data_IF_654432423324
#
_entry.id   IF_654432423324
#
_cell.length_a   1.000
_cell.length_b   1.000
_cell.length_c   1.000
_cell.angle_alpha   90.00
_cell.angle_beta   90.00
_cell.angle_gamma   90.00
#
_symmetry.space_group_name_H-M   'P 1'
#
loop_
_entity.id
_entity.type
_entity.pdbx_description
1 polymer ?
#
# COMPACT_ATOMS: atom_id res chain seq x y z
N UNK A 1 -1.00 15.76 -23.77
CA UNK A 1 -1.59 15.85 -22.13
C UNK A 1 -0.55 14.97 -21.45
N UNK A 2 0.18 14.91 -20.38
CA UNK A 2 0.69 14.20 -19.52
C UNK A 2 0.42 14.57 -18.24
N UNK A 3 0.19 13.59 -17.43
CA UNK A 3 0.36 13.78 -16.35
C UNK A 3 1.52 13.10 -15.65
N UNK A 4 2.19 13.60 -14.36
CA UNK A 4 2.68 12.77 -13.88
C UNK A 4 2.35 13.21 -12.36
N UNK A 5 2.54 11.57 -11.54
CA UNK A 5 2.16 11.42 -10.31
C UNK A 5 4.01 11.10 -9.69
N UNK A 6 4.16 11.87 -8.71
CA UNK A 6 5.56 11.26 -8.20
C UNK A 6 5.02 11.15 -6.44
N UNK A 7 6.18 10.32 -6.52
CA UNK A 7 5.61 9.93 -4.52
C UNK A 7 7.12 9.01 -4.26
N UNK A 8 7.90 9.81 -3.71
CA UNK A 8 9.46 9.33 -3.08
C UNK A 8 9.90 9.24 -4.27
N UNK A 9 10.40 7.60 -4.89
CA UNK A 9 11.27 7.45 -5.84
C UNK A 9 10.69 7.02 -6.76
N UNK A 10 9.15 6.75 -6.91
CA UNK A 10 8.33 6.19 -7.14
C UNK A 10 7.94 6.99 -8.14
N UNK A 11 7.31 7.16 -9.63
CA UNK A 11 6.66 7.85 -10.63
C UNK A 11 5.47 7.03 -11.28
N UNK A 12 4.67 7.66 -11.41
CA UNK A 12 3.39 6.99 -12.39
C UNK A 12 3.12 8.33 -13.54
N UNK A 13 3.80 7.44 -14.73
CA UNK A 13 3.70 8.60 -16.02
C UNK A 13 2.16 7.82 -16.62
N UNK A 14 1.52 9.16 -16.96
CA UNK A 14 0.23 8.70 -18.04
C UNK A 14 0.10 10.11 -19.31
N UNK A 15 0.40 9.49 -20.01
CA UNK A 15 0.63 10.37 -21.37
C UNK A 15 -0.63 10.05 -22.26
N UNK A 16 -1.06 11.26 -23.15
CA UNK A 16 -2.11 11.10 -24.27
C UNK A 16 -1.63 10.30 -25.78
N UNK A 17 -0.23 10.27 -25.93
CA UNK A 17 0.26 9.47 -26.40
C UNK A 17 1.48 8.93 -26.47
N UNK A 18 2.05 7.43 -26.95
CA UNK A 18 2.80 6.91 -26.95
C UNK A 18 4.34 7.72 -27.25
N UNK A 19 4.48 8.36 -28.35
CA UNK A 19 5.76 9.10 -28.57
C UNK A 19 5.72 9.89 -27.40
N UNK A 20 4.98 10.50 -27.07
CA UNK A 20 4.81 11.77 -26.08
C UNK A 20 5.79 10.99 -24.56
N UNK A 21 4.90 9.65 -24.70
CA UNK A 21 5.08 9.03 -23.10
C UNK A 21 7.20 8.48 -23.32
N UNK A 22 7.05 8.21 -24.68
CA UNK A 22 8.70 7.72 -24.80
C UNK A 22 9.83 9.11 -24.77
N UNK A 23 9.24 10.29 -25.37
CA UNK A 23 10.33 11.20 -25.01
C UNK A 23 10.17 11.71 -23.85
N UNK A 24 9.04 11.76 -22.59
CA UNK A 24 9.12 12.18 -21.25
C UNK A 24 10.44 10.91 -20.92
N UNK A 25 9.79 9.32 -20.82
CA UNK A 25 10.99 8.62 -20.40
C UNK A 25 12.25 8.97 -20.69
N UNK A 26 12.52 9.10 -21.72
CA UNK A 26 13.99 9.43 -22.27
C UNK A 26 14.59 10.76 -21.58
N UNK A 27 14.04 11.90 -21.43
CA UNK A 27 14.52 12.80 -20.95
C UNK A 27 14.74 12.73 -19.23
N UNK A 28 13.37 12.08 -18.55
CA UNK A 28 13.95 11.87 -17.28
C UNK A 28 14.89 10.68 -16.93
N UNK A 29 15.27 10.01 -17.79
CA UNK A 29 16.16 8.69 -17.67
C UNK A 29 17.80 9.47 -18.00
N UNK A 30 17.56 10.71 -19.04
CA UNK A 30 18.87 11.10 -18.99
C UNK A 30 19.71 12.27 -17.90
N UNK A 31 18.27 12.34 -16.77
CA UNK A 31 19.27 13.63 -15.73
C UNK A 31 18.66 12.97 -14.48
N UNK A 32 18.05 11.53 -14.55
CA UNK A 32 18.08 11.42 -13.03
C UNK A 32 18.08 9.04 -13.33
N UNK A 33 18.82 8.72 -12.06
CA UNK A 33 19.17 7.40 -12.01
C UNK A 33 17.79 6.50 -12.23
N UNK A 34 17.07 6.31 -13.26
CA UNK A 34 15.71 5.55 -13.55
C UNK A 34 15.36 4.51 -14.07
N UNK A 35 14.40 3.48 -13.58
CA UNK A 35 14.00 2.25 -14.40
C UNK A 35 12.64 2.29 -15.29
N UNK A 36 12.27 2.50 -16.09
CA UNK A 36 11.04 1.94 -16.73
C UNK A 36 10.70 0.56 -16.17
N UNK A 37 9.82 0.48 -15.67
CA UNK A 37 9.29 -0.75 -14.67
C UNK A 37 8.14 -0.94 -15.89
N UNK A 38 7.38 -0.40 -17.20
CA UNK A 38 6.74 -0.39 -18.23
C UNK A 38 5.03 -0.45 -17.54
N UNK A 39 4.13 -1.24 -17.76
CA UNK A 39 3.14 -1.14 -17.68
C UNK A 39 2.66 -0.83 -16.14
N UNK A 40 2.00 0.46 -15.32
CA UNK A 40 1.58 0.19 -14.31
C UNK A 40 1.17 -1.30 -13.31
N UNK A 41 1.86 -1.92 -12.74
CA UNK A 41 2.16 -3.03 -11.89
C UNK A 41 1.05 -3.23 -10.38
N UNK A 42 2.13 -2.18 -9.51
CA UNK A 42 2.13 -2.27 -7.91
C UNK A 42 2.57 -0.77 -8.06
N UNK A 43 1.99 -0.14 -6.99
CA UNK A 43 2.35 0.74 -6.50
C UNK A 43 1.79 1.30 -5.18
N UNK A 44 2.82 2.10 -4.30
CA UNK A 44 1.81 2.24 -3.13
C UNK A 44 1.40 1.12 -2.50
N UNK A 45 1.85 -0.39 -2.29
CA UNK A 45 1.16 -1.19 -1.60
C UNK A 45 -0.16 -1.76 -2.83
N UNK A 46 -0.46 -1.26 -3.86
CA UNK A 46 -1.22 -1.29 -4.34
C UNK A 46 -1.30 -2.39 -5.55
N UNK A 47 -1.34 -3.43 -5.62
CA UNK A 47 -1.48 -4.38 -6.89
C UNK A 47 -2.64 -3.59 -7.80
N UNK A 48 -2.06 -3.46 -8.87
CA UNK A 48 -2.42 -3.29 -10.46
C UNK A 48 -2.60 -4.48 -11.57
N UNK A 49 -3.88 -5.12 -11.84
CA UNK A 49 -4.34 -5.86 -12.79
C UNK A 49 -4.90 -5.57 -13.99
N UNK A 50 -4.42 -5.40 -14.89
CA UNK A 50 -5.51 -4.81 -16.26
C UNK A 50 -5.98 -5.84 -16.78
N UNK A 51 -7.57 -5.86 -16.78
CA UNK A 51 -8.57 -6.12 -17.35
C UNK A 51 -9.27 -5.50 -19.14
N UNK A 52 -9.84 -6.73 -19.83
CA UNK A 52 -10.20 -5.27 -20.56
C UNK A 52 -11.50 -4.94 -20.68
N UNK A 53 -12.01 -4.59 -18.99
CA UNK A 53 -13.19 -3.95 -18.42
C UNK A 53 -12.15 -2.79 -18.03
N UNK A 54 -11.72 -2.43 -17.65
CA UNK A 54 -10.52 -1.51 -16.78
C UNK A 54 -9.64 -2.27 -15.82
N UNK A 55 -8.95 -1.63 -14.90
CA UNK A 55 -8.30 -1.69 -14.07
C UNK A 55 -8.62 -2.52 -12.57
N UNK A 56 -8.06 -3.54 -12.07
CA UNK A 56 -8.44 -4.08 -10.49
C UNK A 56 -7.52 -4.09 -9.65
N UNK A 57 -7.74 -2.71 -8.78
CA UNK A 57 -6.99 -2.74 -7.84
C UNK A 57 -6.71 -3.21 -6.50
N UNK A 58 -5.93 -4.11 -6.21
CA UNK A 58 -5.50 -4.46 -4.23
C UNK A 58 -4.52 -4.84 -3.64
N UNK A 59 -5.34 -4.85 -2.54
CA UNK A 59 -3.98 -4.27 -1.25
C UNK A 59 -3.60 -5.70 -0.81
N UNK A 60 -4.07 -7.09 -0.80
CA UNK A 60 -3.89 -8.13 -0.86
C UNK A 60 -2.38 -8.45 -0.16
N UNK A 61 -1.71 -8.27 -0.89
CA UNK A 61 -0.06 -8.36 -0.55
C UNK A 61 0.62 -7.46 0.15
N UNK A 62 -0.16 -6.29 0.11
CA UNK A 62 0.20 -5.26 1.81
C UNK A 62 0.04 -5.56 2.52
N UNK A 63 -1.33 -6.22 2.83
CA UNK A 63 -2.11 -6.87 4.10
C UNK A 63 -1.25 -7.94 4.73
N UNK A 64 -0.86 -9.11 3.71
CA UNK A 64 0.26 -10.06 4.16
C UNK A 64 1.40 -9.76 4.41
N UNK A 65 2.02 -8.48 3.93
CA UNK A 65 3.09 -7.99 4.57
C UNK A 65 3.10 -7.57 5.98
N UNK A 66 1.87 -6.65 6.07
CA UNK A 66 1.61 -6.29 7.52
C UNK A 66 1.31 -7.61 8.36
N UNK A 67 1.35 -8.17 8.21
CA UNK A 67 0.51 -9.89 8.87
C UNK A 67 1.82 -10.41 9.14
N UNK A 68 2.87 -10.22 8.37
CA UNK A 68 4.28 -10.73 8.75
C UNK A 68 5.27 -9.66 9.10
N UNK A 69 5.00 -8.65 9.31
CA UNK A 69 5.49 -7.28 9.96
C UNK A 69 5.19 -8.02 11.71
N UNK A 70 4.10 -7.92 11.98
CA UNK A 70 3.44 -8.34 12.78
C UNK A 70 3.66 -9.42 13.94
N UNK A 71 4.01 -10.50 13.13
CA UNK A 71 4.87 -11.84 13.22
C UNK A 71 2.88 -12.95 13.43
N UNK A 72 1.84 -12.48 12.45
CA UNK A 72 0.71 -12.87 12.75
C UNK A 72 0.48 -13.69 11.56
N UNK A 73 1.68 -13.78 10.14
CA UNK A 73 1.58 -14.96 9.31
C UNK A 73 0.55 -15.73 9.84
N UNK A 74 0.97 -16.67 10.78
CA UNK A 74 -0.17 -17.93 10.99
C UNK A 74 -1.16 -17.88 11.61
N UNK A 75 -1.77 -16.69 12.02
CA UNK A 75 -3.44 -16.58 12.83
C UNK A 75 -4.03 -17.00 11.93
N UNK A 76 -4.79 -17.23 12.78
CA UNK A 76 -6.49 -17.94 12.45
C UNK A 76 -7.32 -16.84 11.75
N UNK A 77 -7.99 -16.61 10.39
CA UNK A 77 -9.07 -15.60 10.32
C UNK A 77 -9.96 -15.57 11.68
N UNK A 78 -10.40 -14.16 11.94
CA UNK A 78 -11.76 -14.02 12.90
C UNK A 78 -12.53 -13.26 12.36
N UNK A 79 -13.94 -14.23 12.18
CA UNK A 79 -15.20 -13.37 11.82
C UNK A 79 -15.56 -12.13 12.50
N UNK A 80 -15.02 -12.02 13.86
CA UNK A 80 -15.14 -10.04 14.21
C UNK A 80 -14.17 -9.47 14.31
N UNK A 81 -13.64 -8.22 13.72
CA UNK A 81 -12.30 -7.64 13.79
C UNK A 81 -12.43 -6.94 14.94
N UNK A 82 -13.62 -6.76 16.00
CA UNK A 82 -13.13 -6.25 17.20
C UNK A 82 -13.71 -7.67 18.82
N UNK A 83 -12.92 -7.54 19.88
CA UNK A 83 -13.41 -8.42 21.10
C UNK A 83 -14.16 -8.26 21.66
N UNK A 84 -15.52 -9.33 21.66
CA UNK A 84 -16.42 -8.92 22.25
C UNK A 84 -16.92 -8.79 23.77
N UNK A 85 -15.40 -9.41 24.34
CA UNK A 85 -15.57 -9.01 26.18
C UNK A 85 -14.99 -8.19 26.17
N UNK A 86 -15.36 -7.40 27.40
CA UNK A 86 -15.11 -6.05 27.78
C UNK A 86 -13.55 -6.55 28.41
N UNK A 87 -12.45 -5.78 27.89
CA UNK A 87 -11.29 -5.78 28.77
C UNK A 87 -11.22 -5.21 29.99
N UNK A 88 -10.74 -6.14 30.78
CA UNK A 88 -10.94 -5.74 32.29
C UNK A 88 -9.96 -4.84 32.23
N UNK A 89 -10.24 -3.36 33.18
CA UNK A 89 -9.31 -2.29 33.39
C UNK A 89 -8.63 -1.67 33.12
N UNK A 90 -8.41 -0.64 32.27
CA UNK A 90 -8.32 0.62 31.77
C UNK A 90 -6.96 1.33 32.48
N UNK A 91 -7.17 0.83 34.09
CA UNK A 91 -6.86 2.01 35.21
C UNK A 91 -4.94 1.81 35.03
N UNK A 92 -4.70 0.63 34.61
CA UNK A 92 -2.94 0.28 35.18
C UNK A 92 -2.17 -0.79 33.67
N UNK A 93 -2.68 -0.23 32.52
CA UNK A 93 -1.80 -0.81 31.60
C UNK A 93 -0.64 -0.46 31.62
N UNK A 94 0.77 -1.50 31.38
CA UNK A 94 1.64 -1.11 30.77
C UNK A 94 2.02 -0.38 29.50
N UNK A 95 2.59 0.57 29.05
CA UNK A 95 3.36 0.85 28.06
C UNK A 95 3.35 -0.07 27.49
N UNK A 96 3.44 -0.55 25.94
CA UNK A 96 3.71 -1.87 24.63
C UNK A 96 5.24 -1.24 24.75
N UNK A 97 5.83 -2.26 24.74
CA UNK A 97 7.53 -2.66 25.17
C UNK A 97 7.90 -1.53 23.39
N UNK A 98 7.58 -1.71 22.43
CA UNK A 98 7.94 -1.41 21.12
C UNK A 98 7.02 0.12 20.66
N UNK A 99 6.78 1.49 21.02
CA UNK A 99 6.43 2.23 20.50
C UNK A 99 6.18 2.73 18.81
N UNK A 100 7.36 2.31 18.30
CA UNK A 100 7.92 2.08 16.96
C UNK A 100 7.05 1.23 15.54
N UNK A 101 7.30 0.06 16.48
CA UNK A 101 6.56 -1.18 16.08
C UNK A 101 4.70 -0.96 15.96
N UNK A 102 4.40 -0.40 16.44
CA UNK A 102 2.75 0.26 17.28
C UNK A 102 2.59 1.31 16.00
N UNK A 103 3.20 2.40 16.02
CA UNK A 103 2.81 3.08 15.32
C UNK A 103 2.99 3.45 13.47
N UNK A 104 3.77 1.94 13.19
CA UNK A 104 4.08 1.15 12.25
C UNK A 104 2.84 0.48 11.46
N UNK A 105 2.25 -0.12 12.53
CA UNK A 105 1.29 -1.06 12.02
C UNK A 105 0.13 -0.34 12.26
N UNK A 106 0.06 0.67 12.89
CA UNK A 106 -1.39 1.59 12.70
C UNK A 106 -1.40 2.11 11.53
N UNK A 107 -0.27 2.99 11.09
CA UNK A 107 -0.22 3.52 10.02
C UNK A 107 -0.43 2.75 8.77
N UNK A 108 -0.06 1.51 8.99
CA UNK A 108 -0.25 0.72 7.71
C UNK A 108 -1.79 -0.20 7.80
N UNK A 109 -2.17 -0.24 8.92
CA UNK A 109 -3.75 -0.64 9.18
C UNK A 109 -4.53 0.27 8.58
N UNK A 110 -4.01 1.68 8.53
CA UNK A 110 -4.80 3.12 8.27
C UNK A 110 -4.74 3.32 7.18
N UNK A 111 -3.87 2.88 5.95
CA UNK A 111 -3.77 2.86 4.75
C UNK A 111 -4.02 1.39 3.75
N UNK A 112 -3.98 0.49 5.00
CA UNK A 112 -5.39 -0.45 4.32
C UNK A 112 -6.78 -0.56 4.27
N UNK A 113 -7.01 0.44 4.91
CA UNK A 113 -8.48 1.38 4.55
C UNK A 113 -9.24 1.43 2.76
N UNK A 114 -8.13 1.68 2.31
CA UNK A 114 -8.43 2.39 1.12
C UNK A 114 -9.05 0.87 0.33
N UNK A 115 -8.78 0.25 0.12
CA UNK A 115 -8.92 -1.12 -0.39
C UNK A 115 -10.14 -2.43 0.74
N UNK A 116 -10.55 -1.78 1.65
CA UNK A 116 -10.85 -2.64 2.98
C UNK A 116 -11.39 -1.85 4.32
N UNK A 117 -12.44 -1.26 4.07
CA UNK A 117 -13.44 -0.64 4.62
C UNK A 117 -13.75 -1.57 5.92
N UNK A 118 -14.09 -0.72 7.30
CA UNK A 118 -14.38 -1.10 8.75
C UNK A 118 -13.26 -2.23 8.89
N UNK A 119 -11.96 -1.50 9.27
CA UNK A 119 -11.12 -2.68 10.20
C UNK A 119 -10.89 -2.23 11.36
N UNK A 120 -11.51 -1.37 11.83
CA UNK A 120 -11.73 -0.89 13.27
C UNK A 120 -12.39 -2.07 14.60
#
# INVERSE_FOLDING_TARGET
MAYLLLYVDDIILTTSSETLRQSIISLLSSEFAMKDLGHLNYFLGIAVTRHSQGLFLSQKKYAEEILTRAGMSSCKSCPTPIDTKPKMSATHSIPYEDPSLFHSLAGALQYLTFTRPDIS
#
